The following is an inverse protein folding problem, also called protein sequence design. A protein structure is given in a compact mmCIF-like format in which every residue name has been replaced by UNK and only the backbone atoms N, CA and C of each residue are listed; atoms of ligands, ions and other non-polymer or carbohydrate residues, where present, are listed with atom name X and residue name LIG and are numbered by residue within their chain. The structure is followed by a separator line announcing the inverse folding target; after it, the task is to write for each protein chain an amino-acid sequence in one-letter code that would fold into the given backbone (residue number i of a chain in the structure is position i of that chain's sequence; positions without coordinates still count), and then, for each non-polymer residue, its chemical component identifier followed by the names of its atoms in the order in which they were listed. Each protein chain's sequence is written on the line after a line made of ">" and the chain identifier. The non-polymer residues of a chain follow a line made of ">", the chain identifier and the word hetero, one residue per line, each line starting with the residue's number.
data_IF_953660392219
#
_entry.id   IF_953660392219
#
_cell.length_a   1.000
_cell.length_b   1.000
_cell.length_c   1.000
_cell.angle_alpha   90.00
_cell.angle_beta   90.00
_cell.angle_gamma   90.00
#
_symmetry.space_group_name_H-M   'P 1'
#
loop_
_entity.id
_entity.type
_entity.pdbx_description
1 polymer ?
#
# COMPACT_ATOMS: atom_id res chain seq x y z
N UNK A 1 12.98 -6.91 -5.77
CA UNK A 1 13.46 -8.06 -6.81
C UNK A 1 14.88 -7.61 -6.94
N UNK A 2 15.94 -8.45 -6.98
CA UNK A 2 17.46 -8.02 -6.82
C UNK A 2 17.89 -8.87 -8.15
N UNK A 3 19.39 -8.78 -8.50
CA UNK A 3 20.31 -9.60 -8.72
C UNK A 3 21.28 -9.91 -8.14
N UNK A 4 21.95 -10.91 -8.01
CA UNK A 4 23.31 -11.06 -7.34
C UNK A 4 24.40 -11.08 -8.34
N UNK A 5 25.16 -10.34 -8.00
CA UNK A 5 26.93 -10.45 -9.47
C UNK A 5 27.95 -10.35 -8.00
N UNK A 6 28.90 -11.62 -8.01
CA UNK A 6 29.32 -11.62 -6.80
C UNK A 6 28.78 -11.51 -5.50
N UNK A 7 29.79 -10.72 -5.39
CA UNK A 7 29.17 -10.25 -3.59
C UNK A 7 28.27 -9.21 -3.87
N UNK A 8 27.73 -8.75 -4.74
CA UNK A 8 27.26 -7.56 -4.78
C UNK A 8 25.61 -7.96 -4.73
N UNK A 9 24.79 -7.40 -4.28
CA UNK A 9 23.16 -6.78 -4.68
C UNK A 9 22.60 -5.76 -5.45
N UNK A 10 22.01 -6.34 -6.43
CA UNK A 10 21.82 -4.82 -7.03
C UNK A 10 20.33 -5.14 -7.35
N UNK A 11 19.66 -4.04 -7.02
CA UNK A 11 18.49 -4.25 -6.67
C UNK A 11 17.41 -3.80 -8.84
N UNK A 12 16.60 -4.44 -8.77
CA UNK A 12 16.12 -4.59 -10.01
C UNK A 12 15.45 -2.94 -10.73
N UNK A 13 16.36 -2.26 -11.19
CA UNK A 13 16.26 -0.94 -11.72
C UNK A 13 15.03 -1.50 -13.11
N UNK A 14 13.49 -0.68 -13.22
CA UNK A 14 13.40 -0.37 -14.61
C UNK A 14 13.52 0.64 -15.14
N UNK A 15 13.77 0.99 -16.39
CA UNK A 15 13.92 1.96 -16.96
C UNK A 15 12.55 2.03 -17.71
N UNK A 16 12.26 3.65 -18.00
CA UNK A 16 11.53 4.48 -18.57
C UNK A 16 11.11 3.89 -20.00
N UNK A 17 11.52 2.57 -20.44
CA UNK A 17 11.39 2.04 -22.04
C UNK A 17 9.78 2.35 -22.16
N UNK A 18 9.32 2.24 -23.70
CA UNK A 18 7.80 2.65 -23.99
C UNK A 18 7.16 1.32 -23.26
N UNK A 19 7.42 0.13 -23.28
CA UNK A 19 6.94 -0.91 -22.85
C UNK A 19 7.00 -1.11 -21.02
N UNK A 20 7.64 -0.48 -20.31
CA UNK A 20 7.34 -0.13 -18.84
C UNK A 20 6.45 0.71 -18.57
N UNK A 21 6.64 1.78 -19.34
CA UNK A 21 5.44 2.89 -19.08
C UNK A 21 3.66 2.44 -19.57
N UNK A 22 4.06 1.34 -20.60
CA UNK A 22 2.59 1.01 -20.51
C UNK A 22 1.92 0.18 -19.72
N UNK A 23 2.85 -0.85 -19.01
CA UNK A 23 2.72 -1.58 -18.15
C UNK A 23 2.39 -1.00 -17.10
N UNK A 24 2.40 0.30 -16.55
CA UNK A 24 2.43 0.87 -15.49
C UNK A 24 0.97 1.66 -15.97
N UNK A 25 0.77 1.96 -17.07
CA UNK A 25 -0.51 3.04 -17.05
C UNK A 25 -1.53 2.07 -17.51
N UNK A 26 -1.17 0.55 -17.67
CA UNK A 26 -2.36 -0.39 -17.90
C UNK A 26 -2.69 -0.63 -16.51
N UNK A 27 -2.01 -0.65 -15.16
CA UNK A 27 -1.88 -0.91 -13.85
C UNK A 27 -2.76 0.33 -13.47
N UNK A 28 -2.31 2.02 -13.68
CA UNK A 28 -3.03 2.97 -13.19
C UNK A 28 -4.42 2.90 -13.72
N UNK A 29 -4.97 2.48 -15.21
CA UNK A 29 -6.01 2.36 -15.83
C UNK A 29 -7.13 1.45 -15.18
N UNK A 30 -6.59 0.51 -14.65
CA UNK A 30 -7.21 -0.49 -14.35
C UNK A 30 -7.61 -0.55 -12.69
N UNK A 31 -6.56 0.56 -12.06
CA UNK A 31 -7.22 1.18 -10.11
C UNK A 31 -7.95 2.27 -10.56
N UNK A 32 -8.08 2.71 -12.05
CA UNK A 32 -8.91 3.86 -12.10
C UNK A 32 -10.36 3.53 -12.12
N UNK A 33 -10.75 2.25 -13.29
CA UNK A 33 -11.65 1.56 -13.31
C UNK A 33 -12.11 0.80 -12.14
N UNK A 34 -11.51 0.51 -11.38
CA UNK A 34 -12.12 -0.37 -10.11
C UNK A 34 -12.23 1.19 -8.77
N UNK A 35 -12.41 1.87 -9.18
CA UNK A 35 -13.18 2.78 -8.25
C UNK A 35 -14.69 3.13 -7.86
N UNK A 36 -15.22 2.74 -6.59
CA UNK A 36 -16.84 1.60 -6.61
C UNK A 36 -16.32 0.44 -6.21
N UNK A 37 -15.68 0.02 -6.91
CA UNK A 37 -15.41 -1.92 -7.16
C UNK A 37 -15.31 -2.03 -5.50
N UNK A 38 -15.16 -3.51 -5.11
CA UNK A 38 -15.01 -4.43 -4.03
C UNK A 38 -13.29 -4.39 -3.88
N UNK A 39 -12.87 -5.17 -3.07
CA UNK A 39 -10.90 -4.96 -3.55
C UNK A 39 -11.03 -6.20 -3.89
N UNK A 40 -12.00 -7.28 -3.64
CA UNK A 40 -12.00 -8.68 -4.49
C UNK A 40 -12.41 -8.27 -6.01
N UNK A 41 -12.78 -7.58 -6.20
CA UNK A 41 -12.98 -7.31 -7.79
C UNK A 41 -11.66 -6.62 -8.11
N UNK A 42 -11.15 -6.12 -7.39
CA UNK A 42 -9.70 -5.48 -8.07
C UNK A 42 -8.29 -7.21 -8.23
N UNK A 43 -8.84 -7.24 -6.80
CA UNK A 43 -7.87 -8.46 -6.47
C UNK A 43 -7.70 -9.61 -7.88
N UNK A 44 -9.20 -9.91 -8.47
CA UNK A 44 -9.69 -11.13 -9.79
C UNK A 44 -9.14 -10.05 -10.71
N UNK A 45 -8.92 -8.96 -11.53
CA UNK A 45 -8.48 -8.11 -12.52
C UNK A 45 -6.57 -8.23 -12.26
N UNK A 46 -6.22 -8.20 -11.08
CA UNK A 46 -4.74 -8.26 -11.05
C UNK A 46 -4.25 -9.66 -11.60
N UNK A 47 -5.18 -10.57 -10.94
CA UNK A 47 -4.47 -12.14 -10.76
C UNK A 47 -4.48 -12.13 -12.38
N UNK A 48 -5.61 -11.99 -13.34
CA UNK A 48 -5.77 -12.44 -14.83
C UNK A 48 -4.60 -11.26 -15.34
N UNK A 49 -4.09 -10.58 -15.54
CA UNK A 49 -2.80 -9.79 -15.66
C UNK A 49 -1.66 -10.42 -15.71
N UNK A 50 -1.68 -10.92 -14.29
CA UNK A 50 -0.37 -11.67 -13.80
C UNK A 50 -0.03 -12.99 -14.36
N UNK A 51 -0.97 -13.91 -14.77
CA UNK A 51 -1.23 -14.84 -15.58
C UNK A 51 -1.01 -15.04 -17.12
N UNK A 52 -0.68 -13.65 -17.42
CA UNK A 52 -0.28 -13.99 -18.88
C UNK A 52 1.29 -13.47 -19.09
N UNK A 53 2.18 -13.35 -18.79
CA UNK A 53 3.84 -12.55 -18.93
C UNK A 53 4.37 -13.45 -17.42
N UNK A 54 5.48 -13.32 -17.81
CA UNK A 54 6.63 -13.94 -16.76
C UNK A 54 7.42 -12.66 -15.94
N UNK A 55 7.34 -11.34 -15.95
CA UNK A 55 6.98 -10.59 -15.35
C UNK A 55 6.00 -10.46 -14.50
N UNK A 56 5.38 -11.04 -14.16
CA UNK A 56 4.34 -11.04 -13.25
C UNK A 56 4.52 -9.95 -11.72
N UNK A 57 6.19 -10.67 -10.97
CA UNK A 57 6.43 -9.75 -10.16
C UNK A 57 6.36 -8.00 -10.02
N UNK A 58 7.02 -8.10 -11.51
CA UNK A 58 7.16 -6.31 -11.60
C UNK A 58 5.45 -5.70 -11.06
N UNK A 59 4.35 -6.72 -11.97
CA UNK A 59 3.03 -5.88 -12.35
C UNK A 59 2.78 -5.77 -10.44
N UNK A 60 2.83 -7.14 -9.50
CA UNK A 60 2.41 -7.22 -8.52
C UNK A 60 2.96 -6.08 -7.88
N UNK A 61 4.51 -5.93 -7.86
CA UNK A 61 5.03 -4.86 -7.26
C UNK A 61 4.51 -3.31 -7.55
N UNK A 62 4.29 -2.75 -8.37
CA UNK A 62 3.57 -1.85 -8.88
C UNK A 62 2.66 -1.96 -8.43
N UNK A 63 1.56 -2.63 -8.53
CA UNK A 63 0.36 -3.23 -8.09
C UNK A 63 0.10 -2.36 -6.16
N UNK A 64 1.21 -3.27 -5.88
CA UNK A 64 1.04 -2.79 -4.84
C UNK A 64 1.67 -1.39 -3.83
N UNK A 65 2.15 -1.29 -4.71
CA UNK A 65 2.74 0.92 -4.65
C UNK A 65 0.79 1.53 -4.74
N UNK A 66 0.34 0.72 -6.29
CA UNK A 66 -0.70 1.66 -6.62
C UNK A 66 -1.86 1.12 -5.09
N UNK A 67 -1.42 0.00 -4.90
CA UNK A 67 -2.91 -0.27 -3.42
C UNK A 67 -2.78 0.54 -2.34
N UNK A 68 -1.37 0.77 -1.89
CA UNK A 68 -1.11 1.52 -0.67
C UNK A 68 -0.98 2.63 -0.59
N UNK A 69 0.11 3.10 -1.69
CA UNK A 69 0.29 4.63 -1.35
C UNK A 69 -0.31 5.77 -2.07
N UNK A 70 -1.48 4.96 -2.80
CA UNK A 70 -2.24 5.91 -4.17
C UNK A 70 -4.03 5.57 -4.09
N UNK A 71 -4.15 4.58 -3.01
CA UNK A 71 -5.36 4.09 -3.42
C UNK A 71 -5.97 3.94 -1.62
N UNK A 72 -7.46 4.63 -1.55
CA UNK A 72 -8.27 4.71 -0.28
C UNK A 72 -9.59 3.77 0.07
N UNK A 73 -8.96 2.64 0.95
CA UNK A 73 -10.28 1.53 0.85
C UNK A 73 -10.88 1.96 2.08
N UNK A 74 -12.20 1.81 2.15
CA UNK A 74 -13.06 2.25 2.94
C UNK A 74 -14.10 0.98 3.09
N UNK A 75 -14.96 0.98 4.29
CA UNK A 75 -16.38 0.37 4.60
C UNK A 75 -17.63 1.13 4.63
N UNK A 76 -17.79 1.11 3.17
CA UNK A 76 -19.53 1.00 2.75
C UNK A 76 -20.88 0.38 3.12
N UNK A 77 -20.79 0.94 4.32
CA UNK A 77 -22.77 0.21 4.82
C UNK A 77 -23.54 1.41 5.80
N UNK A 78 -24.50 0.75 5.71
CA UNK A 78 -25.48 2.19 5.64
C UNK A 78 -25.39 2.28 7.62
N UNK A 79 -25.02 1.02 8.51
CA UNK A 79 -24.47 1.06 9.51
C UNK A 79 -22.86 0.37 9.96
N UNK A 80 -22.61 0.60 10.92
CA UNK A 80 -21.39 -0.26 11.43
C UNK A 80 -21.82 -2.05 11.05
N UNK A 81 -21.14 -2.82 10.70
CA UNK A 81 -20.90 -4.08 9.96
C UNK A 81 -21.73 -5.27 10.98
N UNK A 82 -21.36 -5.20 12.24
CA UNK A 82 -21.33 -5.53 13.52
C UNK A 82 -22.91 -5.30 14.09
N UNK A 83 -23.28 -3.81 14.06
CA UNK A 83 -24.99 -3.44 14.33
C UNK A 83 -25.76 -3.80 13.61
N UNK A 84 -25.64 -3.96 12.29
CA UNK A 84 -25.69 -4.00 10.65
C UNK A 84 -26.71 -5.72 10.67
N UNK A 85 -25.65 -6.53 10.98
CA UNK A 85 -25.92 -8.38 11.14
C UNK A 85 -26.57 -7.99 12.49
N UNK A 86 -26.59 -7.70 13.65
CA UNK A 86 -27.43 -7.95 14.57
C UNK A 86 -28.55 -7.51 14.35
N UNK A 87 -28.98 -6.20 13.69
CA UNK A 87 -30.43 -6.13 13.60
C UNK A 87 -31.17 -6.70 12.12
N UNK A 88 -30.73 -7.35 11.24
CA UNK A 88 -30.64 -8.29 10.39
C UNK A 88 -30.94 -9.98 10.83
N UNK A 89 -30.08 -10.29 11.88
CA UNK A 89 -30.38 -11.28 12.24
C UNK A 89 -31.42 -11.59 13.22
N UNK A 90 -31.78 -10.34 14.15
CA UNK A 90 -32.64 -10.62 14.92
C UNK A 90 -34.16 -10.42 14.13
N UNK A 91 -34.28 -9.53 12.91
CA UNK A 91 -35.69 -10.21 12.36
C UNK A 91 -35.77 -11.30 11.43
N UNK A 92 -34.90 -12.08 11.08
CA UNK A 92 -34.56 -13.04 10.14
C UNK A 92 -34.79 -14.34 11.72
N UNK A 93 -34.57 -14.05 12.77
CA UNK A 93 -35.04 -14.45 13.82
C UNK A 93 -36.54 -15.46 14.00
N UNK A 94 -37.21 -14.12 13.66
CA UNK A 94 -38.69 -14.01 14.21
C UNK A 94 -39.48 -15.06 12.89
N UNK A 95 -38.62 -15.28 11.77
CA UNK A 95 -39.63 -15.40 10.73
C UNK A 95 -39.10 -17.20 10.91
N UNK A 96 -39.44 -17.82 9.70
CA UNK A 96 -39.50 -18.94 9.25
C UNK A 96 -38.36 -19.00 8.35
N UNK A 97 -37.29 -19.79 8.19
CA UNK A 97 -36.13 -19.61 7.42
C UNK A 97 -36.99 -20.00 5.49
N UNK A 98 -36.37 -19.47 4.63
CA UNK A 98 -37.02 -19.06 3.36
C UNK A 98 -36.30 -18.02 2.70
N UNK A 99 -36.48 -18.55 1.18
CA UNK A 99 -34.98 -17.19 0.31
C UNK A 99 -35.82 -16.13 0.30
N UNK A 100 -38.03 -16.61 0.08
CA UNK A 100 -38.29 -15.25 0.13
C UNK A 100 -38.88 -14.67 1.85
N UNK A 101 -38.51 -14.96 2.73
CA UNK A 101 -38.49 -14.33 3.96
C UNK A 101 -36.90 -13.56 4.33
N UNK A 102 -36.10 -14.13 3.86
CA UNK A 102 -34.69 -13.16 3.29
C UNK A 102 -34.86 -12.02 2.78
N UNK A 103 -34.89 -12.09 1.71
CA UNK A 103 -35.64 -10.83 1.39
C UNK A 103 -36.72 -10.50 1.86
N UNK A 104 -37.72 -10.68 2.07
CA UNK A 104 -38.96 -9.79 3.54
C UNK A 104 -37.87 -9.00 4.09
N UNK A 105 -37.38 -9.73 4.94
CA UNK A 105 -36.20 -9.04 6.00
C UNK A 105 -35.52 -8.25 5.63
N UNK A 106 -34.55 -8.23 4.83
CA UNK A 106 -34.26 -7.19 4.13
C UNK A 106 -35.18 -6.02 3.60
N UNK A 107 -35.68 -6.22 3.09
CA UNK A 107 -36.77 -5.21 2.45
C UNK A 107 -37.16 -4.31 3.35
N UNK A 108 -37.52 -5.29 4.83
CA UNK A 108 -37.89 -4.69 6.24
C UNK A 108 -36.84 -3.58 6.84
N UNK A 109 -35.89 -4.41 6.70
CA UNK A 109 -34.69 -3.54 7.56
C UNK A 109 -34.28 -2.60 6.78
N UNK A 110 -34.10 -2.47 5.05
CA UNK A 110 -34.19 -1.13 4.47
C UNK A 110 -35.19 -0.13 4.28
N UNK A 111 -36.16 -0.36 4.90
CA UNK A 111 -37.06 0.70 4.90
C UNK A 111 -37.25 1.40 6.21
N UNK A 112 -36.88 0.40 7.50
CA UNK A 112 -36.73 1.51 8.75
C UNK A 112 -35.87 2.02 8.51
N UNK A 113 -34.37 1.37 8.24
CA UNK A 113 -33.17 1.83 8.28
C UNK A 113 -33.54 3.15 7.28
N UNK A 114 -33.96 3.98 6.20
CA UNK A 114 -34.44 4.56 5.67
C UNK A 114 -34.86 5.89 6.87
N UNK A 115 -36.02 5.40 7.30
CA UNK A 115 -36.49 6.28 8.30
C UNK A 115 -36.09 6.60 9.22
N UNK A 116 -34.88 5.78 9.94
CA UNK A 116 -34.24 6.11 11.31
C UNK A 116 -32.96 6.97 10.81
N UNK A 117 -32.38 6.90 9.58
CA UNK A 117 -31.33 7.77 9.10
C UNK A 117 -31.63 9.16 8.38
N UNK A 118 -32.66 8.87 7.71
CA UNK A 118 -33.39 10.52 7.20
C UNK A 118 -32.67 10.04 5.63
N UNK A 119 -32.48 9.21 4.88
CA UNK A 119 -31.82 8.85 3.67
C UNK A 119 -32.28 7.63 3.29
N UNK A 120 -32.28 7.30 1.59
CA UNK A 120 -32.69 6.37 1.19
C UNK A 120 -31.75 5.23 1.07
N UNK A 121 -31.95 4.08 1.76
CA UNK A 121 -31.45 2.81 2.01
C UNK A 121 -32.59 1.96 1.35
N UNK A 122 -31.46 1.18 0.11
CA UNK A 122 -32.14 0.14 -0.76
C UNK A 122 -31.73 -1.30 0.15
N UNK A 123 -32.41 -1.98 -0.23
CA UNK A 123 -31.75 -3.51 -0.11
C UNK A 123 -30.48 -3.43 -0.61
N UNK A 124 -29.63 -3.52 -1.50
CA UNK A 124 -28.33 -3.68 -2.30
C UNK A 124 -27.31 -2.63 -1.00
N UNK A 125 -27.55 -1.81 -0.29
CA UNK A 125 -26.77 -1.16 0.43
C UNK A 125 -27.11 -2.44 2.04
N UNK A 126 -27.84 -2.54 2.29
CA UNK A 126 -27.96 -3.78 3.33
C UNK A 126 -27.21 -4.85 3.28
N UNK A 127 -27.58 -6.03 2.00
CA UNK A 127 -26.68 -6.87 1.77
C UNK A 127 -25.12 -6.93 0.97
N UNK A 128 -24.74 -5.55 0.58
CA UNK A 128 -23.28 -5.42 0.85
C UNK A 128 -22.62 -4.83 2.06
N UNK A 129 -23.70 -3.91 3.33
CA UNK A 129 -22.97 -3.78 4.29
C UNK A 129 -23.04 -4.90 5.26
N UNK A 130 -23.59 -5.77 4.90
CA UNK A 130 -23.42 -6.96 5.79
C UNK A 130 -21.83 -7.63 6.44
N UNK A 131 -20.97 -7.83 5.31
CA UNK A 131 -20.02 -7.88 5.63
C UNK A 131 -18.69 -6.90 5.10
N UNK A 132 -18.98 -5.76 5.16
CA UNK A 132 -18.52 -4.84 4.73
C UNK A 132 -17.11 -4.27 5.16
N UNK A 133 -17.04 -4.94 6.72
CA UNK A 133 -15.68 -4.75 7.01
C UNK A 133 -14.90 -5.77 6.94
N UNK A 134 -14.56 -6.84 6.15
CA UNK A 134 -14.27 -8.03 5.68
C UNK A 134 -13.17 -7.16 4.91
N UNK A 135 -11.84 -7.16 4.26
CA UNK A 135 -10.84 -6.32 3.59
C UNK A 135 -10.86 -6.55 2.23
N UNK A 136 -11.49 -8.07 1.63
CA UNK A 136 -12.14 -8.41 0.33
C UNK A 136 -12.92 -7.47 -0.26
N UNK A 137 -14.43 -7.03 1.04
CA UNK A 137 -15.13 -6.30 0.66
C UNK A 137 -15.20 -4.56 0.55
N UNK A 138 -14.19 -4.19 0.65
CA UNK A 138 -13.85 -2.99 1.00
C UNK A 138 -13.75 -2.33 -0.03
N UNK A 139 -14.54 -1.07 0.03
CA UNK A 139 -14.87 -0.44 -1.18
C UNK A 139 -13.37 0.25 -1.51
N UNK A 140 -12.77 0.66 -3.14
CA UNK A 140 -12.20 1.60 -3.34
C UNK A 140 -12.46 3.05 -3.63
N UNK A 141 -12.99 3.81 -2.22
CA UNK A 141 -13.80 5.19 -2.70
C UNK A 141 -12.66 5.98 -2.97
N UNK A 142 -11.65 6.23 -3.11
CA UNK A 142 -10.87 6.70 -3.72
C UNK A 142 -9.31 6.40 -4.44
N UNK A 143 -9.05 6.79 -5.95
CA UNK A 143 -7.94 6.71 -6.57
C UNK A 143 -7.04 8.02 -6.70
N UNK A 144 -6.30 8.65 -5.95
CA UNK A 144 -5.03 9.24 -6.86
C UNK A 144 -4.36 8.99 -7.59
N UNK A 145 -4.10 8.98 -9.07
CA UNK A 145 -3.60 8.09 -9.77
C UNK A 145 -1.98 9.23 -10.33
N UNK A 146 -0.80 8.26 -10.25
CA UNK A 146 0.20 9.11 -10.21
C UNK A 146 0.78 9.10 -11.89
N UNK A 147 1.24 9.64 -12.53
CA UNK A 147 1.81 9.33 -14.03
C UNK A 147 2.74 8.23 -13.67
N UNK A 148 2.40 7.09 -15.19
CA UNK A 148 3.35 6.05 -15.44
C UNK A 148 5.09 6.21 -14.80
N UNK A 149 5.64 7.32 -15.23
CA UNK A 149 7.03 7.38 -14.82
C UNK A 149 6.90 7.83 -13.63
N UNK A 150 6.03 8.39 -12.39
CA UNK A 150 6.46 8.37 -11.27
C UNK A 150 6.16 7.02 -10.67
N UNK A 151 5.38 6.47 -10.85
CA UNK A 151 4.98 4.88 -10.17
C UNK A 151 6.52 3.59 -10.62
N UNK A 152 6.73 4.18 -12.09
CA UNK A 152 8.09 3.11 -12.13
C UNK A 152 9.39 3.93 -11.21
N UNK A 153 9.48 5.66 -11.03
CA UNK A 153 10.67 6.10 -10.21
C UNK A 153 10.36 5.40 -8.52
N UNK A 154 8.82 5.46 -8.12
CA UNK A 154 8.64 5.34 -6.65
C UNK A 154 9.02 3.34 -6.47
N UNK A 155 8.35 2.39 -7.78
CA UNK A 155 8.92 1.13 -7.96
C UNK A 155 10.32 1.04 -7.77
N UNK A 156 11.47 1.97 -8.13
CA UNK A 156 12.65 1.99 -8.40
C UNK A 156 13.18 1.71 -6.98
N UNK A 157 12.93 2.98 -6.25
CA UNK A 157 12.80 3.53 -4.63
C UNK A 157 12.79 2.44 -4.11
N UNK A 158 11.57 2.05 -4.26
CA UNK A 158 10.88 0.62 -3.10
C UNK A 158 11.96 -0.70 -3.39
N UNK A 159 12.59 -0.90 -4.59
CA UNK A 159 13.36 -1.90 -4.71
C UNK A 159 15.00 -1.26 -3.89
N UNK A 160 15.31 -0.40 -3.84
CA UNK A 160 16.58 -0.08 -3.00
C UNK A 160 16.21 -0.02 -2.01
N UNK A 161 15.23 0.65 -1.42
CA UNK A 161 14.49 0.56 0.54
C UNK A 161 14.72 -1.04 0.23
N UNK A 162 14.44 -1.98 0.27
CA UNK A 162 14.36 -3.52 0.66
C UNK A 162 15.20 -4.06 0.65
N UNK A 163 16.29 -3.39 0.15
CA UNK A 163 17.67 -4.18 0.13
C UNK A 163 18.23 -3.09 1.89
N UNK A 164 18.08 -2.20 2.41
CA UNK A 164 18.19 -2.05 3.62
C UNK A 164 17.71 -2.41 4.62
N UNK A 165 16.15 -3.34 4.51
CA UNK A 165 15.58 -3.75 5.51
C UNK A 165 16.83 -5.16 5.74
N UNK A 166 17.76 -5.44 5.39
CA UNK A 166 18.30 -6.48 5.55
C UNK A 166 19.92 -6.39 5.90
N UNK A 167 20.37 -4.84 5.69
CA UNK A 167 21.79 -4.47 5.53
C UNK A 167 22.37 -4.63 7.26
N UNK A 168 23.71 -5.07 7.57
CA UNK A 168 24.36 -5.17 8.21
C UNK A 168 24.68 -3.69 9.07
N UNK A 169 25.60 -3.28 7.86
CA UNK A 169 26.09 -1.73 7.91
C UNK A 169 25.94 -0.64 6.32
N UNK A 170 25.73 0.08 6.74
CA UNK A 170 25.51 1.01 5.71
C UNK A 170 26.38 2.29 5.71
N UNK A 171 27.45 2.17 4.52
CA UNK A 171 28.31 3.26 4.60
C UNK A 171 27.82 4.11 3.69
N UNK A 172 27.71 6.18 4.26
CA UNK A 172 28.00 6.76 2.76
C UNK A 172 28.62 7.41 2.94
N UNK A 173 29.01 7.62 1.61
CA UNK A 173 30.11 8.94 1.41
C UNK A 173 29.40 10.51 0.86
N UNK A 174 29.33 11.49 1.78
CA UNK A 174 29.00 12.46 1.04
C UNK A 174 30.06 13.27 0.36
N UNK A 175 30.34 13.77 -0.79
CA UNK A 175 31.98 14.65 -0.99
C UNK A 175 31.48 15.55 -0.48
N UNK A 176 32.22 16.67 -0.36
CA UNK A 176 32.06 17.99 -0.95
C UNK A 176 31.11 18.65 -1.19
N UNK A 177 30.02 19.33 -0.35
CA UNK A 177 28.74 19.95 -0.77
C UNK A 177 28.52 21.18 0.31
N UNK A 178 27.23 21.53 -0.28
CA UNK A 178 26.86 23.44 0.30
C UNK A 178 26.65 22.66 1.84
N UNK A 179 27.19 23.39 3.23
CA UNK A 179 26.79 23.36 3.94
C UNK A 179 25.54 23.08 4.34
N UNK A 180 24.43 23.58 3.72
CA UNK A 180 22.93 23.57 3.96
C UNK A 180 22.86 22.46 3.82
N UNK A 181 23.32 21.46 2.85
CA UNK A 181 22.86 19.84 2.25
C UNK A 181 23.22 19.04 3.48
N UNK A 182 24.44 19.01 4.25
CA UNK A 182 25.00 18.38 5.38
C UNK A 182 24.53 18.35 6.78
N UNK A 183 23.70 20.05 6.34
CA UNK A 183 22.90 20.09 7.94
C UNK A 183 21.53 19.41 7.63
N UNK A 184 20.85 19.45 6.32
CA UNK A 184 19.79 18.81 6.13
C UNK A 184 19.88 16.73 6.58
N UNK A 185 20.93 16.19 5.84
CA UNK A 185 21.18 15.16 5.62
C UNK A 185 21.08 14.60 7.47
N UNK A 186 22.26 15.57 8.18
CA UNK A 186 22.43 15.19 9.52
C UNK A 186 21.06 15.00 10.37
N UNK A 187 20.25 16.04 10.05
CA UNK A 187 18.95 16.42 10.56
C UNK A 187 18.37 14.86 10.46
N UNK A 188 17.71 14.56 9.05
CA UNK A 188 17.53 13.09 9.28
C UNK A 188 17.73 12.40 9.69
N UNK A 189 19.27 11.88 9.73
CA UNK A 189 19.77 10.76 10.38
C UNK A 189 19.70 10.66 12.15
N UNK A 190 19.27 12.15 12.59
CA UNK A 190 18.93 12.46 13.46
C UNK A 190 17.29 11.99 13.66
N UNK A 191 16.24 12.62 13.17
CA UNK A 191 14.93 12.53 12.96
C UNK A 191 14.79 10.77 12.91
N UNK A 192 15.25 10.39 12.18
CA UNK A 192 15.20 8.81 12.14
C UNK A 192 15.99 7.96 13.08
N UNK A 193 16.65 8.59 14.03
CA UNK A 193 17.07 7.98 15.32
C UNK A 193 17.95 7.06 15.31
N UNK A 194 18.76 7.22 13.90
CA UNK A 194 19.97 6.45 13.32
C UNK A 194 20.92 6.26 13.79
N UNK A 195 21.87 5.03 14.39
CA UNK A 195 23.03 5.10 15.17
C UNK A 195 23.99 4.91 13.78
N UNK A 196 24.71 6.45 14.40
CA UNK A 196 25.43 6.48 13.37
C UNK A 196 26.90 6.88 14.01
N UNK A 197 27.74 6.67 12.98
CA UNK A 197 29.35 7.24 13.18
C UNK A 197 29.63 7.92 12.13
N UNK A 198 30.28 9.39 12.32
CA UNK A 198 30.58 10.46 11.31
C UNK A 198 31.81 10.82 11.38
N UNK A 199 32.75 10.78 10.44
CA UNK A 199 34.05 11.44 10.34
C UNK A 199 34.31 12.50 9.15
N UNK A 200 34.97 12.79 9.02
CA UNK A 200 35.10 13.97 7.85
C UNK A 200 35.17 15.25 8.50
N UNK A 201 34.95 16.31 7.13
CA UNK A 201 34.56 17.90 7.36
C UNK A 201 34.13 18.17 6.37
N UNK A 202 33.87 19.55 6.01
CA UNK A 202 33.21 20.33 5.31
C UNK A 202 34.24 20.58 3.72
N UNK A 203 35.26 20.41 4.00
CA UNK A 203 36.30 21.05 3.07
C UNK A 203 36.54 19.78 2.20
N UNK A 204 36.37 18.35 2.99
CA UNK A 204 36.81 16.86 1.94
C UNK A 204 35.37 15.77 1.58
N UNK A 205 34.27 16.33 2.89
CA UNK A 205 33.28 15.80 2.53
C UNK A 205 33.36 14.43 4.12
N UNK A 206 32.03 14.46 3.99
CA UNK A 206 31.89 13.27 5.38
C UNK A 206 31.67 11.84 5.04
N UNK A 207 32.21 10.67 5.72
CA UNK A 207 31.77 9.35 5.75
C UNK A 207 31.31 8.71 7.08
N UNK A 208 30.12 8.73 6.63
CA UNK A 208 28.90 8.32 7.83
C UNK A 208 28.46 6.68 7.67
N UNK A 209 28.98 6.23 8.67
CA UNK A 209 28.98 4.76 9.18
C UNK A 209 27.32 4.80 9.49
N UNK A 210 26.39 3.38 9.15
CA UNK A 210 25.11 3.76 9.94
C UNK A 210 25.12 2.16 10.42
N UNK A 211 24.66 1.66 11.50
CA UNK A 211 24.51 0.58 12.06
C UNK A 211 23.37 0.31 11.28
N UNK A 212 22.97 -1.08 10.75
CA UNK A 212 22.31 -1.84 9.85
C UNK A 212 21.36 -2.81 10.96
N UNK A 213 19.87 -2.84 10.21
CA UNK A 213 18.75 -3.66 11.39
C UNK A 213 19.17 -4.72 11.45
N UNK A 214 19.99 -5.79 11.40
CA UNK A 214 20.91 -6.42 11.31
C UNK A 214 22.22 -6.98 12.20
N UNK A 215 22.37 -5.47 12.56
CA UNK A 215 23.35 -5.50 13.59
C UNK A 215 22.98 -5.51 14.88
N UNK A 216 22.08 -5.23 15.62
CA UNK A 216 21.76 -5.29 17.00
C UNK A 216 21.10 -7.16 17.34
N UNK A 217 21.58 -7.44 18.19
CA UNK A 217 21.30 -8.46 18.88
C UNK A 217 19.94 -9.19 18.34
N UNK A 218 19.56 -8.75 17.93
CA UNK A 218 17.50 -9.05 17.27
C UNK A 218 17.15 -8.31 16.29
N UNK A 219 17.22 -8.95 15.18
CA UNK A 219 16.56 -8.58 13.71
C UNK A 219 15.63 -7.07 14.10
N UNK A 220 15.37 -5.95 14.11
CA UNK A 220 14.28 -5.49 14.05
C UNK A 220 13.52 -4.60 12.76
N UNK A 221 12.63 -4.71 13.14
CA UNK A 221 11.67 -3.90 11.25
C UNK A 221 11.46 -2.91 11.41
N UNK A 222 11.57 -1.95 12.32
CA UNK A 222 11.27 -1.25 12.92
C UNK A 222 12.29 -0.16 12.14
N UNK A 223 13.67 -0.12 12.78
CA UNK A 223 14.50 0.27 12.23
C UNK A 223 15.26 0.32 10.82
N UNK A 224 14.66 -0.90 10.72
CA UNK A 224 15.17 -1.21 8.50
C UNK A 224 14.35 -0.04 8.03
N UNK A 225 13.11 0.29 8.81
CA UNK A 225 12.42 0.98 8.17
C UNK A 225 12.41 2.19 8.14
N UNK A 226 12.81 2.70 9.25
CA UNK A 226 13.42 4.10 9.77
C UNK A 226 14.82 4.18 8.50
N UNK A 227 15.81 3.30 8.72
CA UNK A 227 16.40 3.76 7.62
C UNK A 227 15.97 3.40 6.08
N UNK A 228 15.26 3.06 5.78
CA UNK A 228 14.84 3.24 4.36
C UNK A 228 14.06 4.38 3.67
N UNK A 229 13.43 5.17 5.04
CA UNK A 229 12.80 6.56 4.87
C UNK A 229 14.36 7.47 4.67
N UNK A 230 15.74 7.05 5.20
CA UNK A 230 16.92 7.80 4.53
C UNK A 230 16.60 8.16 2.82
N UNK A 231 16.20 7.32 2.09
CA UNK A 231 16.37 7.51 0.95
C UNK A 231 14.81 7.66 0.44
N UNK A 232 14.90 8.93 -0.33
CA UNK A 232 15.71 9.99 -1.41
C UNK A 232 15.69 11.23 -0.16
N UNK A 233 16.27 11.45 1.13
CA UNK A 233 16.01 12.36 1.96
C UNK A 233 17.09 13.37 1.93
#
# INVERSE_FOLDING_TARGET
>A
MYRLNGESVIPKQLALTPQSLETAQELIDLFQQAVGQPQAYLNQQLQQIEGEETDYRIKRGLAHLLRSGFSTFDIVSPLEPTDLRQRVFALSAQLVPGLQQSEQTLVTLAQQLSQELERDIEVAHVRQGLYADLQENRILVAFEPPTAAALLHRYNLSQVQGVFYRASQISLNAHRNDPGEYKLMFRYLKLFRLMTYIEGDADHGFTIAIDGPTSLFKPSTRYGIDIAKLIPA
#
